data_IF_065317057869
#
_entry.id   IF_065317057869
#
_cell.length_a   1.000
_cell.length_b   1.000
_cell.length_c   1.000
_cell.angle_alpha   90.00
_cell.angle_beta   90.00
_cell.angle_gamma   90.00
#
_symmetry.space_group_name_H-M   'P 1'
#
loop_
_entity.id
_entity.type
_entity.pdbx_description
1 polymer ?
#
# COMPACT_ATOMS: atom_id res chain seq x y z
N UNK A 1 13.64 -6.90 11.13
CA UNK A 1 13.21 -7.39 10.18
C UNK A 1 12.36 -6.54 8.99
N UNK A 2 11.97 -6.08 7.47
CA UNK A 2 10.93 -5.61 7.39
C UNK A 2 9.91 -7.33 7.06
N UNK A 3 9.19 -5.98 7.17
CA UNK A 3 7.33 -7.34 7.46
C UNK A 3 6.62 -7.00 5.84
N UNK A 4 6.40 -7.95 5.33
CA UNK A 4 5.91 -7.65 3.59
C UNK A 4 4.26 -7.61 4.38
N UNK A 5 3.49 -6.67 3.85
CA UNK A 5 2.24 -6.66 3.63
C UNK A 5 1.16 -7.86 3.16
N UNK A 6 0.78 -8.27 3.77
CA UNK A 6 -0.40 -9.40 3.84
C UNK A 6 -1.66 -8.60 3.54
N UNK A 7 -1.87 -8.07 2.21
CA UNK A 7 -3.03 -7.16 1.64
C UNK A 7 -4.90 -7.82 1.83
N UNK A 8 -5.31 -9.38 2.05
CA UNK A 8 -5.55 -10.44 2.49
C UNK A 8 -6.49 -9.96 3.86
N UNK A 9 -5.78 -9.54 4.77
CA UNK A 9 -5.74 -8.60 6.27
C UNK A 9 -6.96 -7.18 5.76
N UNK A 10 -7.77 -7.18 7.26
CA UNK A 10 -8.13 -5.95 7.19
C UNK A 10 -7.42 -4.51 7.25
N UNK A 11 -7.92 -3.53 6.71
CA UNK A 11 -7.08 -2.25 6.89
C UNK A 11 -7.02 -1.80 7.74
N UNK A 12 -7.42 -1.82 9.27
CA UNK A 12 -7.38 -1.63 10.33
C UNK A 12 -5.98 -2.19 10.51
N UNK A 13 -5.61 -3.65 10.34
CA UNK A 13 -4.63 -4.59 10.80
C UNK A 13 -3.38 -4.03 10.13
N UNK A 14 -3.45 -4.06 8.53
CA UNK A 14 -2.69 -3.55 7.94
C UNK A 14 -2.33 -2.40 8.46
N UNK A 15 -3.15 -1.54 8.59
CA UNK A 15 -1.98 -0.06 8.76
C UNK A 15 -1.70 0.47 10.29
N UNK A 16 -2.29 -1.12 11.18
CA UNK A 16 -1.27 -1.43 12.63
C UNK A 16 0.22 -1.69 12.54
N UNK A 17 0.09 -2.86 11.40
CA UNK A 17 1.28 -2.98 10.88
C UNK A 17 2.11 -1.83 10.10
N UNK A 18 1.76 -1.46 9.77
CA UNK A 18 2.50 0.53 9.15
C UNK A 18 3.18 0.73 10.25
N UNK A 19 2.38 1.24 11.25
CA UNK A 19 2.59 1.96 12.48
C UNK A 19 3.65 1.52 13.16
N UNK A 20 3.38 0.23 13.00
CA UNK A 20 4.06 -1.28 14.42
C UNK A 20 5.51 -1.27 13.53
N UNK A 21 6.00 -0.98 12.89
CA UNK A 21 7.13 -1.33 11.97
C UNK A 21 7.66 -0.27 11.33
N UNK A 22 7.18 1.04 11.55
CA UNK A 22 7.78 2.63 10.97
C UNK A 22 9.05 3.16 12.47
N UNK A 23 10.09 3.62 12.06
CA UNK A 23 9.92 3.96 10.81
C UNK A 23 11.49 2.86 10.17
N UNK A 24 11.89 2.19 11.02
CA UNK A 24 12.70 0.89 10.25
C UNK A 24 12.30 -0.25 11.43
N UNK A 25 12.22 -1.17 10.61
CA UNK A 25 12.80 -1.20 9.22
C UNK A 25 11.53 -1.34 8.21
N UNK A 26 10.24 -0.82 8.62
CA UNK A 26 8.85 -0.89 7.87
C UNK A 26 8.20 -1.99 7.05
N UNK A 27 7.27 -1.52 7.00
CA UNK A 27 6.19 -2.90 6.31
C UNK A 27 6.33 -2.15 4.85
N UNK A 28 6.35 -3.24 3.47
CA UNK A 28 7.05 -2.97 2.47
C UNK A 28 5.70 -4.12 1.82
N UNK A 29 5.72 -3.41 0.15
CA UNK A 29 5.33 -4.58 -0.59
C UNK A 29 5.79 -4.49 -1.36
N UNK A 30 5.68 -5.70 -2.96
CA UNK A 30 6.52 -5.25 -3.91
C UNK A 30 5.90 -5.04 -5.13
N UNK A 31 6.26 -4.35 -5.76
CA UNK A 31 5.85 -3.46 -6.91
C UNK A 31 7.21 -3.62 -7.95
N UNK A 32 6.78 -4.43 -9.47
CA UNK A 32 7.38 -4.79 -10.37
C UNK A 32 8.75 -5.28 -10.07
N UNK A 33 9.10 -6.03 -9.14
CA UNK A 33 10.19 -6.88 -8.79
C UNK A 33 10.92 -6.00 -7.90
N UNK A 34 10.48 -4.99 -7.19
CA UNK A 34 11.41 -4.11 -6.52
C UNK A 34 10.42 -3.98 -5.17
N UNK A 35 11.25 -3.31 -3.79
CA UNK A 35 10.32 -3.51 -2.72
C UNK A 35 10.05 -1.83 -2.52
N UNK A 36 8.91 -1.61 -1.87
CA UNK A 36 8.49 -0.58 -1.64
C UNK A 36 7.56 -0.45 -0.60
N UNK A 37 8.20 0.91 0.57
CA UNK A 37 8.09 0.93 1.96
C UNK A 37 6.96 1.54 2.12
N UNK A 38 5.71 1.35 2.73
CA UNK A 38 4.60 2.57 3.00
C UNK A 38 5.09 3.13 4.63
N UNK A 39 5.36 4.44 4.20
CA UNK A 39 6.20 5.03 5.35
C UNK A 39 4.63 5.70 5.90
N UNK A 40 3.46 6.04 5.46
CA UNK A 40 2.66 6.55 5.65
C UNK A 40 1.24 6.35 5.51
N UNK A 41 0.02 5.88 5.82
CA UNK A 41 -1.17 5.87 5.19
C UNK A 41 -2.13 5.79 6.41
N UNK A 42 -3.68 5.77 5.77
CA UNK A 42 -5.06 6.51 6.46
C UNK A 42 -5.69 5.24 6.26
N UNK A 43 -6.61 5.04 6.94
CA UNK A 43 -8.07 4.46 6.44
C UNK A 43 -9.17 5.03 6.27
N UNK A 44 -9.83 4.92 4.94
CA UNK A 44 -10.74 5.08 4.66
C UNK A 44 -12.14 4.56 4.59
N UNK A 45 -13.27 5.29 4.85
CA UNK A 45 -14.69 4.79 4.68
C UNK A 45 -14.59 4.49 3.11
N UNK A 46 -16.08 3.92 3.34
CA UNK A 46 -17.32 3.47 1.69
C UNK A 46 -16.49 3.23 0.34
N UNK A 47 -15.26 2.39 0.48
CA UNK A 47 -14.54 1.61 -0.09
C UNK A 47 -14.71 0.52 0.12
N UNK A 48 -15.59 -0.58 -0.38
CA UNK A 48 -15.79 -2.18 -0.09
C UNK A 48 -15.44 -2.98 -1.19
N UNK A 49 -15.92 -2.35 -2.48
CA UNK A 49 -15.71 -3.47 -3.68
C UNK A 49 -14.30 -3.29 -4.20
N UNK A 50 -13.41 -3.01 -4.05
CA UNK A 50 -11.86 -3.54 -3.75
C UNK A 50 -11.51 -4.69 -3.15
N UNK A 51 -11.04 -6.00 -4.13
CA UNK A 51 -10.27 -6.77 -3.77
C UNK A 51 -9.07 -6.68 -2.99
N UNK A 52 -8.50 -7.46 -2.13
CA UNK A 52 -6.88 -7.04 -1.65
C UNK A 52 -6.19 -7.17 -2.86
N UNK A 53 -5.32 -6.44 -2.22
CA UNK A 53 -4.35 -5.73 -3.00
C UNK A 53 -4.59 -4.78 -4.60
N UNK A 54 -5.83 -5.15 -4.89
CA UNK A 54 -5.83 -4.10 -6.14
C UNK A 54 -5.71 -2.65 -5.80
N UNK A 55 -5.31 -2.20 -6.90
CA UNK A 55 -5.33 -0.61 -6.83
C UNK A 55 -6.14 0.27 -7.56
N UNK A 56 -6.76 1.65 -6.85
CA UNK A 56 -7.70 2.24 -7.26
C UNK A 56 -6.97 3.92 -6.77
N UNK A 57 -7.10 4.66 -8.38
CA UNK A 57 -6.75 5.90 -8.08
C UNK A 57 -8.38 6.63 -7.73
N UNK A 58 -7.96 7.41 -6.56
CA UNK A 58 -9.41 8.32 -5.67
C UNK A 58 -8.67 9.70 -5.53
N UNK A 59 -8.87 10.75 -7.09
CA UNK A 59 -8.83 12.35 -7.01
C UNK A 59 -6.79 12.15 -6.74
N UNK A 60 -6.40 11.37 -7.39
CA UNK A 60 -4.75 11.04 -7.50
C UNK A 60 -4.47 10.40 -5.99
N UNK A 61 -5.06 9.91 -5.55
CA UNK A 61 -4.87 9.46 -4.04
C UNK A 61 -4.56 7.59 -4.28
N UNK A 62 -3.53 7.21 -3.93
CA UNK A 62 -3.71 5.77 -4.33
C UNK A 62 -4.00 4.97 -2.98
N UNK A 63 -5.68 3.94 -3.28
CA UNK A 63 -5.95 3.16 -2.04
C UNK A 63 -5.91 1.74 -2.84
N UNK A 64 -5.94 0.97 -1.82
CA UNK A 64 -5.75 -0.74 -1.75
C UNK A 64 -6.45 -1.17 -1.26
N UNK A 65 -7.62 -2.18 -1.88
CA UNK A 65 -8.43 -3.05 -1.52
C UNK A 65 -7.20 -3.98 -0.08
N UNK A 66 -7.83 -4.05 0.90
CA UNK A 66 -7.98 -4.69 2.05
C UNK A 66 -8.78 -6.02 2.29
N UNK A 67 -8.61 -7.14 2.96
CA UNK A 67 -9.32 -7.86 3.38
C UNK A 67 -10.91 -7.36 4.22
N UNK A 68 -11.98 -8.01 4.42
CA UNK A 68 -12.94 -8.00 4.97
C UNK A 68 -13.89 -6.80 4.57
N UNK A 69 -13.71 -6.68 3.02
CA UNK A 69 -14.66 -5.13 2.58
C UNK A 69 -13.64 -4.01 3.23
N UNK A 70 -12.49 -3.67 3.04
CA UNK A 70 -12.14 -2.45 3.41
C UNK A 70 -10.78 -2.25 2.42
N UNK A 71 -10.43 -1.03 2.95
CA UNK A 71 -9.24 0.14 2.18
C UNK A 71 -8.53 0.98 2.81
N UNK A 72 -7.51 0.69 2.42
CA UNK A 72 -6.47 1.54 3.06
C UNK A 72 -6.08 2.67 1.86
N UNK A 73 -5.96 4.33 2.12
CA UNK A 73 -5.04 5.01 1.40
C UNK A 73 -3.76 5.24 1.64
N UNK A 74 -2.59 5.12 0.74
CA UNK A 74 -1.02 5.14 0.82
C UNK A 74 -0.81 7.04 1.05
N UNK A 75 -0.17 7.48 1.63
CA UNK A 75 -0.14 8.60 1.82
C UNK A 75 1.52 9.07 1.59
N UNK A 76 1.99 8.16 2.13
CA UNK A 76 3.39 7.96 1.92
C UNK A 76 4.21 6.89 1.77
N UNK A 77 5.27 7.17 0.35
CA UNK A 77 6.23 5.32 0.61
C UNK A 77 7.58 5.18 0.09
N UNK A 78 8.73 4.80 -0.08
CA UNK A 78 9.78 5.18 0.40
C UNK A 78 10.36 3.80 -1.39
N UNK A 79 9.90 4.21 -1.96
CA UNK A 79 11.00 2.99 -3.35
C UNK A 79 12.45 2.59 -3.18
N UNK A 80 12.75 1.85 -3.36
CA UNK A 80 13.95 1.44 -3.22
C UNK A 80 15.30 2.34 -4.18
N UNK A 81 16.04 2.54 -3.15
CA UNK A 81 17.38 3.68 -3.72
C UNK A 81 16.62 4.96 -3.47
N UNK A 82 15.04 5.67 -3.38
CA UNK A 82 15.04 6.94 -3.25
C UNK A 82 14.55 6.95 -1.55
N UNK A 83 14.17 8.41 -1.74
CA UNK A 83 14.08 9.15 -0.63
C UNK A 83 12.43 9.14 -0.35
N UNK A 84 11.82 8.93 1.00
CA UNK A 84 10.54 9.20 1.43
C UNK A 84 9.64 10.30 0.23
N UNK A 85 8.82 9.84 -0.62
CA UNK A 85 7.71 10.46 -1.50
C UNK A 85 6.47 10.66 -1.33
N UNK A 86 5.75 11.06 -1.66
CA UNK A 86 4.43 11.22 -1.80
C UNK A 86 3.58 10.10 -2.57
N UNK A 87 2.39 8.98 -1.72
CA UNK A 87 2.22 8.00 -3.27
C UNK A 87 1.30 8.40 -4.07
N UNK A 88 1.13 9.44 -4.53
CA UNK A 88 0.80 9.79 -5.31
C UNK A 88 2.04 10.94 -6.23
N UNK A 89 3.05 11.19 -6.25
CA UNK A 89 4.23 11.23 -6.97
C UNK A 89 4.75 10.21 -7.53
N UNK A 90 4.81 9.18 -6.08
CA UNK A 90 5.36 7.28 -6.96
C UNK A 90 4.83 7.03 -7.87
N UNK A 91 2.91 7.16 -7.70
CA UNK A 91 2.06 6.60 -8.73
C UNK A 91 2.22 6.61 -10.11
N UNK A 92 3.03 8.47 -10.04
CA UNK A 92 2.74 8.98 -11.56
C UNK A 92 3.98 8.35 -12.14
N UNK A 93 5.09 8.41 -11.18
CA UNK A 93 6.24 8.03 -11.54
C UNK A 93 6.48 6.11 -12.03
N UNK A 94 5.51 5.53 -11.14
CA UNK A 94 5.78 4.13 -11.48
C UNK A 94 4.49 3.82 -12.51
N UNK A 95 3.81 4.87 -12.99
CA UNK A 95 2.91 4.38 -14.32
C UNK A 95 1.83 3.74 -14.09
N UNK A 96 1.02 4.08 -12.60
CA UNK A 96 0.10 2.98 -12.40
C UNK A 96 -0.98 3.69 -12.52
N UNK A 97 -2.15 2.45 -13.13
CA UNK A 97 -3.11 2.48 -13.84
C UNK A 97 -4.60 1.83 -13.25
N UNK A 98 -5.81 2.28 -13.07
CA UNK A 98 -6.92 1.20 -12.95
C UNK A 98 -6.55 -0.10 -13.36
N UNK A 99 -6.84 -1.17 -12.21
CA UNK A 99 -6.29 -2.83 -12.90
C UNK A 99 -5.36 -3.52 -12.09
N UNK A 100 -4.38 -2.45 -11.78
CA UNK A 100 -2.46 -3.17 -11.18
C UNK A 100 -3.50 -3.52 -10.00
N UNK A 101 -2.64 -4.47 -9.38
CA UNK A 101 -2.62 -4.87 -8.00
C UNK A 101 -0.97 -5.03 -7.40
N UNK A 102 -1.22 -5.00 -5.92
CA UNK A 102 0.01 -5.71 -5.23
C UNK A 102 -0.49 -6.90 -5.18
N UNK A 103 0.66 -7.92 -5.81
CA UNK A 103 0.81 -9.39 -5.09
C UNK A 103 1.42 -9.48 -3.78
N UNK A 104 0.58 -10.31 -3.28
CA UNK A 104 1.03 -10.65 -1.88
C UNK A 104 2.03 -11.71 -2.24
N UNK A 105 3.38 -12.27 -1.82
CA UNK A 105 4.08 -13.11 -2.18
C UNK A 105 3.60 -14.32 -1.35
N UNK A 106 2.35 -14.47 -0.95
CA UNK A 106 2.04 -15.71 -0.06
C UNK A 106 0.88 -16.34 -0.98
N UNK A 107 0.99 -16.74 -2.39
CA UNK A 107 0.69 -18.11 -2.67
C UNK A 107 0.96 -19.57 -2.04
#
# INVERSE_FOLDING_TARGET
SEVEIDWNQSAEKVQRNIRAFTPEPGAWTSWRDAPIIIAKSALIADISDLKPGSIRLIDGNVVIGCGEESAIRLDEVRPSGKNTMTAQAWARGARLHEGNCFVSSNG
#
